data_IF_749072020125
#
_entry.id   IF_749072020125
#
_cell.length_a   1.000
_cell.length_b   1.000
_cell.length_c   1.000
_cell.angle_alpha   90.00
_cell.angle_beta   90.00
_cell.angle_gamma   90.00
#
_symmetry.space_group_name_H-M   'P 1'
#
loop_
_entity.id
_entity.type
_entity.pdbx_description
1 polymer ?
#
# COMPACT_ATOMS: atom_id res chain seq x y z
N UNK A 1 15.89 -12.83 -1.15
CA UNK A 1 16.46 -11.34 -0.69
C UNK A 1 15.41 -10.68 -0.08
N UNK A 2 15.19 -9.75 0.92
CA UNK A 2 13.86 -9.13 0.48
C UNK A 2 14.44 -7.99 -0.74
N UNK A 3 13.36 -7.18 -1.36
CA UNK A 3 13.39 -6.42 -2.42
C UNK A 3 13.69 -5.31 -1.38
N UNK A 4 14.31 -4.59 -1.72
CA UNK A 4 14.19 -2.89 -1.49
C UNK A 4 13.02 -2.06 -1.83
N UNK A 5 12.50 -1.70 -0.78
CA UNK A 5 11.21 -0.73 -0.57
C UNK A 5 11.09 0.36 -0.48
N UNK A 6 10.04 1.39 -1.02
CA UNK A 6 10.05 2.64 -0.80
C UNK A 6 8.63 2.92 -0.46
N UNK A 7 8.15 4.35 0.24
CA UNK A 7 6.90 4.96 -0.03
C UNK A 7 7.31 5.61 -0.78
N UNK A 8 5.81 6.11 -1.84
CA UNK A 8 5.64 7.23 -2.59
C UNK A 8 5.63 8.79 -1.33
N UNK A 9 5.38 9.64 -1.70
CA UNK A 9 4.81 10.94 -1.27
C UNK A 9 3.51 10.48 -0.44
N UNK A 10 2.12 10.05 -1.51
CA UNK A 10 0.90 10.10 -0.69
C UNK A 10 1.04 8.80 0.30
N UNK A 11 1.50 7.90 0.22
CA UNK A 11 1.85 6.56 1.31
C UNK A 11 2.05 7.31 2.13
N UNK A 12 3.28 8.03 2.21
CA UNK A 12 3.45 8.73 3.55
C UNK A 12 2.84 9.91 4.12
N UNK A 13 2.41 10.73 3.43
CA UNK A 13 1.02 11.27 3.70
C UNK A 13 -0.28 10.59 4.77
N UNK A 14 -0.73 9.39 3.59
CA UNK A 14 -1.27 8.49 4.37
C UNK A 14 -0.78 7.92 5.53
N UNK A 15 0.15 7.49 6.11
CA UNK A 15 0.88 6.99 7.02
C UNK A 15 0.59 8.11 8.47
N UNK A 16 1.01 9.27 7.69
CA UNK A 16 0.64 10.45 9.00
C UNK A 16 -0.61 10.42 8.87
N UNK A 17 -1.54 10.93 8.13
CA UNK A 17 -3.13 11.05 8.54
C UNK A 17 -3.76 9.64 9.06
N UNK A 18 -3.31 8.97 9.11
CA UNK A 18 -3.60 7.01 9.80
C UNK A 18 -3.81 7.84 11.27
N UNK A 19 -2.09 7.29 11.39
CA UNK A 19 -1.31 7.62 13.12
C UNK A 19 -2.02 8.85 13.51
N UNK A 20 -1.99 10.36 13.28
CA UNK A 20 -3.22 11.44 14.13
C UNK A 20 -4.81 10.65 14.41
N UNK A 21 -5.07 10.16 13.11
CA UNK A 21 -6.22 9.63 13.60
C UNK A 21 -6.60 8.66 14.93
N UNK A 22 -5.30 7.57 14.44
CA UNK A 22 -5.97 6.90 15.58
C UNK A 22 -5.13 7.21 16.94
N UNK A 23 -4.18 8.18 16.96
CA UNK A 23 -3.88 8.70 18.21
C UNK A 23 -5.29 9.84 18.76
N UNK A 24 -5.52 10.23 18.12
CA UNK A 24 -7.29 10.83 18.22
C UNK A 24 -7.86 10.16 18.73
N UNK A 25 -8.65 9.50 18.36
CA UNK A 25 -9.15 7.98 18.20
C UNK A 25 -9.12 6.77 20.04
N UNK A 26 -7.63 6.54 19.68
CA UNK A 26 -7.49 5.33 20.41
C UNK A 26 -6.39 5.03 21.43
N UNK A 27 -5.62 6.53 21.27
CA UNK A 27 -4.54 7.05 21.59
C UNK A 27 -2.84 6.05 21.29
N UNK A 28 -1.57 6.66 21.50
CA UNK A 28 -0.51 7.07 21.08
C UNK A 28 0.15 5.40 20.69
N UNK A 29 -0.34 4.31 22.17
CA UNK A 29 -0.09 3.28 22.27
C UNK A 29 -0.31 2.46 21.31
N UNK A 30 -1.86 2.49 21.00
CA UNK A 30 -2.42 1.95 20.06
C UNK A 30 -1.98 2.59 18.40
N UNK A 31 -1.79 3.65 18.20
CA UNK A 31 -1.41 4.16 17.04
C UNK A 31 -0.01 3.60 16.83
N UNK A 32 1.04 3.46 17.68
CA UNK A 32 2.44 3.02 17.28
C UNK A 32 2.29 1.57 16.99
N UNK A 33 1.42 0.82 17.93
CA UNK A 33 1.57 -0.61 17.08
C UNK A 33 0.46 -0.93 15.74
N UNK A 34 -0.43 0.00 15.71
CA UNK A 34 -0.95 0.19 13.93
C UNK A 34 -0.12 0.16 12.85
N UNK A 35 0.92 1.42 13.31
CA UNK A 35 2.10 1.86 12.67
C UNK A 35 3.15 0.51 12.05
N UNK A 36 3.54 -0.06 13.45
CA UNK A 36 4.39 -1.14 13.38
C UNK A 36 3.45 -2.68 12.44
N UNK A 37 2.17 -2.27 12.33
CA UNK A 37 1.37 -3.56 11.64
C UNK A 37 1.67 -2.94 10.36
N UNK A 38 1.39 -1.78 10.09
CA UNK A 38 1.55 -1.30 8.37
C UNK A 38 3.18 -1.08 7.83
N UNK A 39 3.89 -1.49 8.67
CA UNK A 39 4.97 -1.36 8.10
C UNK A 39 5.34 -2.69 8.12
N UNK A 40 5.22 -3.81 8.85
CA UNK A 40 5.45 -5.18 9.02
C UNK A 40 4.69 -5.74 7.63
N UNK A 41 3.59 -5.43 7.19
CA UNK A 41 2.55 -5.46 5.76
C UNK A 41 3.61 -5.05 5.27
N UNK A 42 4.21 -3.67 4.82
CA UNK A 42 5.09 -3.67 3.45
C UNK A 42 6.15 -4.30 3.56
N UNK A 43 6.95 -5.02 4.49
CA UNK A 43 8.38 -6.09 4.66
C UNK A 43 7.77 -7.15 4.14
N UNK A 44 6.50 -7.57 4.71
CA UNK A 44 6.48 -8.94 4.11
C UNK A 44 6.29 -8.84 2.69
N UNK A 45 5.62 -8.04 2.06
CA UNK A 45 5.30 -7.24 0.73
C UNK A 45 6.99 -7.83 -0.12
N UNK A 46 7.42 -7.22 0.59
CA UNK A 46 9.07 -6.93 -0.35
C UNK A 46 9.88 -8.26 0.13
N UNK A 47 9.47 -9.14 0.99
CA UNK A 47 9.67 -10.50 1.60
C UNK A 47 9.25 -11.55 0.73
N UNK A 48 7.99 -11.21 -0.24
CA UNK A 48 7.04 -11.99 -0.84
C UNK A 48 6.34 -13.21 0.10
N UNK A 49 6.41 -12.76 1.00
CA UNK A 49 5.34 -13.37 2.35
C UNK A 49 3.88 -13.00 2.76
N UNK A 50 3.83 -12.02 2.27
CA UNK A 50 2.35 -11.40 2.14
C UNK A 50 1.14 -11.58 1.37
N UNK A 51 0.45 -12.10 1.48
CA UNK A 51 -0.70 -12.57 0.69
C UNK A 51 -1.46 -10.93 -0.02
N UNK A 52 -1.22 -10.85 -1.41
CA UNK A 52 -1.40 -10.14 -2.09
C UNK A 52 -2.56 -10.73 -3.27
N UNK A 53 -3.11 -9.55 -3.65
CA UNK A 53 -4.24 -9.55 -4.91
C UNK A 53 -3.92 -8.87 -5.71
N UNK A 54 -3.88 -9.00 -7.47
CA UNK A 54 -3.68 -8.37 -8.40
C UNK A 54 -5.20 -6.97 -8.65
N UNK A 55 -4.83 -5.77 -8.46
CA UNK A 55 -5.95 -4.58 -9.15
C UNK A 55 -6.84 -4.88 -9.90
N UNK A 56 -6.04 -5.03 -11.52
CA UNK A 56 -6.32 -5.60 -12.39
C UNK A 56 -7.45 -6.89 -12.63
N UNK A 57 -7.74 -7.64 -11.98
CA UNK A 57 -8.54 -8.60 -11.97
C UNK A 57 -10.14 -8.38 -11.30
N UNK A 58 -9.75 -7.38 -9.98
CA UNK A 58 -10.70 -7.01 -9.39
C UNK A 58 -11.63 -5.54 -9.70
N UNK A 59 -11.04 -4.15 -10.45
CA UNK A 59 -11.38 -3.07 -10.44
C UNK A 59 -11.34 -2.62 -11.57
N UNK A 60 -10.09 -2.69 -12.61
CA UNK A 60 -9.84 -2.12 -13.83
C UNK A 60 -9.52 -2.73 -14.79
N UNK A 61 -9.64 -3.11 -16.07
CA UNK A 61 -8.55 -4.06 -17.06
C UNK A 61 -7.89 -3.15 -17.00
N UNK A 62 -7.79 -1.80 -17.70
CA UNK A 62 -6.76 -1.14 -17.72
C UNK A 62 -5.85 -0.89 -16.58
N UNK A 63 -5.98 -1.50 -15.23
CA UNK A 63 -5.02 -0.64 -14.26
C UNK A 63 -3.50 -1.55 -15.19
N UNK A 64 -2.35 -0.93 -14.22
CA UNK A 64 -1.33 -1.79 -14.52
C UNK A 64 -1.08 -2.79 -14.31
N UNK A 65 -0.76 -4.04 -14.49
CA UNK A 65 -0.82 -5.54 -14.01
C UNK A 65 0.08 -5.60 -12.89
N UNK A 66 0.89 -5.29 -12.35
CA UNK A 66 1.93 -4.84 -11.52
C UNK A 66 0.88 -3.77 -10.08
N UNK A 67 -0.15 -3.55 -10.12
CA UNK A 67 -0.88 -2.65 -9.22
C UNK A 67 -1.52 -3.97 -8.31
N UNK A 68 -1.22 -3.82 -7.60
CA UNK A 68 -1.60 -5.02 -5.85
C UNK A 68 -1.72 -4.05 -4.84
N UNK A 69 -2.77 -4.96 -3.78
CA UNK A 69 -2.74 -4.50 -2.84
C UNK A 69 -2.69 -6.15 -1.72
N UNK A 70 -2.17 -5.57 -0.47
CA UNK A 70 -2.08 -6.50 0.66
C UNK A 70 -3.30 -6.01 1.92
N UNK A 71 -3.71 -6.86 2.46
CA UNK A 71 -4.57 -6.36 3.62
C UNK A 71 -3.84 -6.38 4.80
N UNK A 72 -3.75 -4.90 5.62
CA UNK A 72 -3.28 -4.62 6.82
C UNK A 72 -4.22 -3.74 7.96
N UNK A 73 -4.86 -5.03 9.10
CA UNK A 73 -5.51 -4.71 9.73
C UNK A 73 -7.01 -3.76 9.35
N UNK A 74 -7.18 -2.94 9.45
CA UNK A 74 -8.62 -1.90 8.45
C UNK A 74 -8.04 -1.01 7.06
N UNK A 75 -6.82 -1.16 7.13
CA UNK A 75 -6.39 -0.58 5.76
C UNK A 75 -5.86 -1.75 4.48
N UNK A 76 -5.63 -0.97 3.22
CA UNK A 76 -5.08 -2.36 1.92
C UNK A 76 -3.71 -1.18 2.24
N UNK A 77 -2.78 -1.87 2.42
CA UNK A 77 -1.69 -1.12 1.29
C UNK A 77 -1.27 -1.51 0.00
N UNK A 78 -1.32 -0.60 -1.18
CA UNK A 78 -1.72 -0.83 -2.52
C UNK A 78 -0.30 -0.37 -2.78
N UNK A 79 0.35 -1.01 -3.51
CA UNK A 79 1.86 -1.38 -3.79
C UNK A 79 1.87 -1.91 -5.64
N UNK A 80 3.22 -1.17 -6.32
CA UNK A 80 3.82 -1.86 -7.46
C UNK A 80 4.86 -2.40 -7.45
N UNK A 81 5.26 -3.87 -7.59
CA UNK A 81 6.48 -4.83 -7.76
C UNK A 81 7.34 -4.81 -8.79
N UNK A 82 8.41 -4.82 -9.25
CA UNK A 82 8.82 -5.18 -10.23
C UNK A 82 10.21 -6.15 -9.87
N UNK A 83 11.39 -6.77 -10.63
CA UNK A 83 12.24 -7.74 -10.44
C UNK A 83 13.49 -7.14 -9.58
N UNK A 84 13.20 -5.54 -9.30
CA UNK A 84 14.59 -4.58 -8.28
C UNK A 84 13.67 -4.06 -7.39
N UNK A 85 12.59 -3.67 -7.48
CA UNK A 85 11.71 -3.45 -6.10
C UNK A 85 10.81 -3.43 -5.63
N UNK A 86 9.72 -2.74 -4.94
CA UNK A 86 8.58 -2.66 -4.51
C UNK A 86 8.48 -0.96 -4.23
N UNK A 87 7.48 -0.55 -4.51
CA UNK A 87 7.13 0.75 -4.78
C UNK A 87 5.84 0.77 -3.73
N UNK A 88 5.46 1.29 -2.70
CA UNK A 88 4.13 1.30 -1.90
C UNK A 88 3.40 3.09 -2.28
N UNK A 89 2.44 2.51 -2.75
CA UNK A 89 1.54 3.97 -3.63
C UNK A 89 0.24 4.27 -2.94
N UNK A 90 -0.68 3.44 -1.42
CA UNK A 90 -1.09 4.37 -0.74
C UNK A 90 -1.61 3.72 0.13
N UNK A 91 -2.07 3.79 0.76
CA UNK A 91 -2.70 3.00 2.38
C UNK A 91 -4.10 3.22 2.36
N UNK A 92 -5.10 3.06 2.20
CA UNK A 92 -6.37 2.44 2.00
C UNK A 92 -7.29 2.05 2.56
N UNK A 93 -7.97 2.96 3.67
CA UNK A 93 -9.06 2.13 4.73
C UNK A 93 -9.92 1.30 3.83
N UNK A 94 -10.26 0.10 4.46
CA UNK A 94 -10.92 -1.11 3.57
C UNK A 94 -12.67 -0.52 3.76
N UNK A 95 -13.20 0.45 4.25
CA UNK A 95 -14.31 1.24 3.78
C UNK A 95 -14.59 2.20 2.80
N UNK A 96 -13.18 2.66 2.26
CA UNK A 96 -13.10 3.34 0.87
C UNK A 96 -13.62 2.51 -0.05
N UNK A 97 -14.28 3.14 -1.11
CA UNK A 97 -14.55 3.00 -2.80
C UNK A 97 -12.98 2.45 -3.27
N UNK A 98 -12.65 1.33 -2.93
CA UNK A 98 -11.72 0.87 -3.56
C UNK A 98 -11.52 0.56 -5.22
N UNK A 99 -12.63 0.67 -6.01
CA UNK A 99 -12.13 1.09 -7.73
C UNK A 99 -11.67 2.22 -8.16
N UNK A 100 -12.95 3.13 -7.18
CA UNK A 100 -12.84 4.84 -7.44
C UNK A 100 -11.52 5.71 -6.94
N UNK A 101 -11.06 4.94 -5.55
CA UNK A 101 -9.52 5.56 -5.16
C UNK A 101 -8.92 5.07 -5.59
N UNK A 102 -8.66 3.97 -6.59
CA UNK A 102 -7.00 3.43 -7.25
C UNK A 102 -7.14 3.79 -8.27
N UNK A 103 -8.09 4.61 -9.52
CA UNK A 103 -8.49 4.91 -10.53
C UNK A 103 -7.58 6.08 -10.56
N UNK A 104 -7.83 7.26 -9.25
CA UNK A 104 -6.82 8.47 -8.97
C UNK A 104 -5.39 8.35 -8.42
N UNK A 105 -5.07 7.24 -8.35
CA UNK A 105 -3.80 6.98 -7.65
C UNK A 105 -3.10 7.40 -8.85
N UNK A 106 -1.45 8.13 -7.92
CA UNK A 106 -0.33 8.55 -8.99
C UNK A 106 0.43 7.39 -9.59
N UNK A 107 0.24 6.65 -10.24
CA UNK A 107 1.13 5.48 -10.48
C UNK A 107 2.54 5.40 -10.89
N UNK A 108 3.95 5.19 -10.90
CA UNK A 108 4.79 5.32 -11.04
C UNK A 108 4.96 5.20 -12.74
N UNK A 109 4.85 6.09 -13.72
CA UNK A 109 5.47 5.92 -15.24
C UNK A 109 6.45 4.51 -14.91
N UNK A 110 6.07 3.13 -15.30
CA UNK A 110 6.49 2.22 -15.63
C UNK A 110 8.16 2.36 -15.96
N UNK A 111 9.23 2.49 -15.87
CA UNK A 111 10.48 2.13 -16.19
C UNK A 111 10.03 0.88 -16.97
N UNK A 112 9.89 0.87 -18.13
CA UNK A 112 9.64 -0.61 -19.63
C UNK A 112 10.42 -0.05 -20.37
N UNK A 113 11.94 0.58 -20.44
CA UNK A 113 12.77 0.32 -21.50
C UNK A 113 13.16 -1.15 -21.41
N UNK A 114 13.16 -1.17 -22.66
CA UNK A 114 13.00 -2.62 -23.55
C UNK A 114 14.63 -2.88 -23.60
#
# INVERSE_FOLDING_TARGET
>A
MPKPWRLTRPAEAALIDIARWTIETFGPRQAAAYEDDLIATCRGIAEGTALSQTCRQLIDPNLPEDLRFARAGQHFVVFVEDVEQVIIIDFLHGRVDLPRRLANLPLPKGGREH
#
